data_IF_348721308539
#
_entry.id   IF_348721308539
#
_cell.length_a   1.000
_cell.length_b   1.000
_cell.length_c   1.000
_cell.angle_alpha   90.00
_cell.angle_beta   90.00
_cell.angle_gamma   90.00
#
_symmetry.space_group_name_H-M   'P 1'
#
loop_
_entity.id
_entity.type
_entity.pdbx_description
1 polymer ?
#
# COMPACT_ATOMS: atom_id res chain seq x y z
N UNK A 1 -7.77 13.16 4.49
CA UNK A 1 -8.73 13.31 3.50
C UNK A 1 -9.66 14.72 4.74
N UNK A 2 -10.29 15.76 3.75
CA UNK A 2 -11.53 16.32 3.97
C UNK A 2 -12.61 16.28 3.00
N UNK A 3 -13.58 16.40 3.32
CA UNK A 3 -15.17 16.24 2.49
C UNK A 3 -15.77 17.77 2.20
N UNK A 4 -15.59 17.82 0.91
CA UNK A 4 -15.91 19.55 -0.16
C UNK A 4 -17.14 19.27 0.18
N UNK A 5 -17.69 20.26 1.15
CA UNK A 5 -19.31 20.56 1.53
C UNK A 5 -20.06 20.54 0.07
N UNK A 6 -19.63 21.32 -0.98
CA UNK A 6 -20.31 21.89 -1.87
C UNK A 6 -20.62 20.50 -2.98
N UNK A 7 -19.85 19.56 -2.91
CA UNK A 7 -19.79 18.13 -4.30
C UNK A 7 -19.78 17.23 -3.10
N UNK A 8 -19.44 17.01 -1.87
CA UNK A 8 -19.66 15.68 -0.88
C UNK A 8 -18.26 15.01 -1.29
N UNK A 9 -17.50 15.17 -2.24
CA UNK A 9 -16.50 14.33 -2.54
C UNK A 9 -15.52 14.68 -1.36
N UNK A 10 -14.50 13.47 -1.50
CA UNK A 10 -13.34 13.12 -0.35
C UNK A 10 -12.15 13.82 -1.41
N UNK A 11 -11.77 14.86 -0.31
CA UNK A 11 -10.26 15.47 -1.27
C UNK A 11 -8.99 15.56 0.01
N UNK A 12 -7.65 14.95 -1.22
CA UNK A 12 -6.36 14.37 -0.37
C UNK A 12 -6.35 15.79 -0.38
N UNK A 13 -5.72 15.72 1.38
CA UNK A 13 -4.51 16.82 1.76
C UNK A 13 -3.44 16.36 2.43
N UNK A 14 -2.52 17.43 2.18
CA UNK A 14 -1.28 17.15 3.94
C UNK A 14 -1.20 18.38 3.99
N UNK A 15 -0.52 18.09 5.59
CA UNK A 15 -0.05 19.67 6.34
C UNK A 15 1.10 19.69 6.00
N UNK A 16 1.89 20.79 6.35
CA UNK A 16 2.95 21.57 6.28
C UNK A 16 2.98 22.47 7.30
N UNK A 17 3.92 22.24 8.43
CA UNK A 17 3.84 23.76 9.36
C UNK A 17 2.36 23.94 9.99
N UNK A 18 2.05 22.84 9.60
CA UNK A 18 0.68 23.30 10.25
C UNK A 18 -0.70 24.36 9.29
N UNK A 19 -0.15 23.89 8.04
CA UNK A 19 -0.80 24.18 7.17
C UNK A 19 -1.41 23.38 6.16
N UNK A 20 -2.68 23.62 6.14
CA UNK A 20 -2.85 22.27 4.94
C UNK A 20 -3.16 22.71 3.63
N UNK A 21 -2.85 21.92 2.50
CA UNK A 21 -2.43 21.76 0.94
C UNK A 21 -3.21 21.16 0.67
N UNK A 22 -4.24 21.33 -0.36
CA UNK A 22 -5.19 20.73 -0.93
C UNK A 22 -4.06 19.96 -2.45
N UNK A 23 -4.36 18.61 -2.50
CA UNK A 23 -3.73 18.02 -3.57
C UNK A 23 -4.92 17.97 -5.01
N UNK A 24 -5.88 18.24 -4.68
CA UNK A 24 -6.94 18.02 -5.33
C UNK A 24 -8.38 19.60 -5.52
N UNK A 25 -8.64 19.36 -6.46
CA UNK A 25 -9.62 20.66 -6.62
C UNK A 25 -11.12 20.11 -5.95
N UNK A 26 -11.43 18.98 -5.37
CA UNK A 26 -13.05 18.36 -4.88
C UNK A 26 -13.50 18.02 -6.08
N UNK A 27 -13.34 18.13 -7.14
CA UNK A 27 -14.73 17.55 -7.59
C UNK A 27 -14.78 16.06 -8.08
N UNK A 28 -14.12 15.20 -7.83
CA UNK A 28 -13.66 13.33 -7.51
C UNK A 28 -13.35 13.43 -6.27
N UNK A 29 -13.65 11.85 -6.13
CA UNK A 29 -12.93 11.33 -4.93
C UNK A 29 -11.36 11.14 -4.78
N UNK A 30 -10.55 11.43 -3.87
CA UNK A 30 -9.39 11.49 -4.02
C UNK A 30 -8.43 11.11 -2.16
N UNK A 31 -7.91 10.00 -2.75
CA UNK A 31 -7.19 9.88 -1.22
C UNK A 31 -5.64 9.96 -1.41
N UNK A 32 -4.60 10.37 0.15
CA UNK A 32 -3.50 10.42 0.01
C UNK A 32 -3.42 9.63 1.12
N UNK A 33 -2.46 8.21 0.59
CA UNK A 33 -2.56 7.48 1.56
C UNK A 33 -0.89 7.31 1.76
N UNK A 34 0.03 7.52 1.76
CA UNK A 34 1.58 7.99 2.04
C UNK A 34 2.39 9.02 1.59
N UNK A 35 3.36 9.86 2.83
CA UNK A 35 3.99 10.58 2.24
C UNK A 35 5.39 10.44 2.35
N UNK A 36 6.21 10.58 1.46
CA UNK A 36 7.32 10.67 1.59
C UNK A 36 7.88 12.33 1.14
N UNK A 37 9.12 12.64 2.21
CA UNK A 37 10.10 13.87 2.09
C UNK A 37 11.07 13.17 1.59
N UNK A 38 11.81 13.82 0.42
CA UNK A 38 13.14 13.39 -0.07
C UNK A 38 13.67 14.90 -0.82
N UNK A 39 15.18 15.25 -0.55
CA UNK A 39 15.48 16.46 -1.26
C UNK A 39 14.42 17.64 -1.00
N UNK A 40 13.98 17.87 -0.05
CA UNK A 40 13.04 19.19 0.16
C UNK A 40 11.69 19.53 -0.79
N UNK A 41 11.58 18.01 -0.95
CA UNK A 41 10.12 18.00 -1.98
C UNK A 41 9.19 16.42 -1.33
N UNK A 42 8.06 17.41 -1.57
CA UNK A 42 7.10 15.81 -1.08
C UNK A 42 6.37 15.35 -1.92
N UNK A 43 6.67 14.45 -1.66
CA UNK A 43 5.90 13.19 -2.49
C UNK A 43 4.98 12.37 -1.96
N UNK A 44 3.60 12.16 -2.60
CA UNK A 44 2.76 11.87 -2.04
C UNK A 44 1.51 10.45 -2.82
N UNK A 45 2.00 9.35 -2.22
CA UNK A 45 1.07 8.20 -2.85
C UNK A 45 -0.26 8.54 -3.04
N UNK A 46 -1.57 8.01 -3.52
CA UNK A 46 -2.74 7.76 -3.37
C UNK A 46 -3.62 7.44 -4.88
N UNK A 47 -5.09 7.95 -4.45
CA UNK A 47 -5.78 7.06 -5.41
C UNK A 47 -6.48 8.42 -6.33
N UNK A 48 -7.35 8.22 -7.70
CA UNK A 48 -8.35 9.50 -8.17
C UNK A 48 -9.46 8.73 -8.26
N UNK A 49 -10.81 9.11 -8.26
CA UNK A 49 -11.50 8.11 -9.07
C UNK A 49 -11.51 9.48 -10.44
N UNK A 50 -11.84 8.62 -11.31
CA UNK A 50 -11.94 9.17 -12.59
C UNK A 50 -13.03 8.67 -13.04
N UNK A 51 -13.95 10.03 -13.17
CA UNK A 51 -15.42 9.75 -14.13
C UNK A 51 -15.83 8.87 -15.32
N UNK A 52 -14.63 9.15 -16.32
CA UNK A 52 -14.15 8.92 -17.91
C UNK A 52 -14.17 7.41 -17.77
N UNK A 53 -13.50 6.89 -17.11
CA UNK A 53 -13.71 5.14 -16.99
C UNK A 53 -14.36 4.84 -15.59
N UNK A 54 -15.09 5.93 -14.92
CA UNK A 54 -15.85 5.18 -13.63
C UNK A 54 -14.92 3.91 -12.59
N UNK A 55 -13.40 4.50 -12.82
CA UNK A 55 -12.50 3.95 -11.89
C UNK A 55 -11.82 4.41 -10.88
N UNK A 56 -11.12 4.44 -9.81
CA UNK A 56 -10.05 4.45 -8.99
C UNK A 56 -8.82 4.62 -10.47
N UNK A 57 -8.07 5.72 -9.86
CA UNK A 57 -6.62 5.65 -10.69
C UNK A 57 -5.42 6.17 -9.64
N UNK A 58 -4.65 5.09 -9.64
CA UNK A 58 -3.33 5.29 -8.68
C UNK A 58 -2.63 6.30 -9.13
N UNK A 59 -2.38 7.04 -8.34
CA UNK A 59 -1.81 8.73 -8.87
C UNK A 59 -0.35 8.91 -7.32
N UNK A 60 0.81 9.75 -7.74
CA UNK A 60 1.23 10.23 -6.99
C UNK A 60 1.52 12.13 -7.23
N UNK A 61 1.60 12.52 -5.99
CA UNK A 61 1.97 13.94 -6.52
C UNK A 61 3.34 14.11 -5.92
N UNK A 62 3.66 14.80 -6.53
CA UNK A 62 5.43 15.45 -6.56
C UNK A 62 5.59 17.36 -6.50
N UNK A 63 5.33 17.65 -5.01
CA UNK A 63 4.86 19.13 -4.81
C UNK A 63 3.99 19.72 -5.60
N UNK A 64 2.95 18.72 -4.73
CA UNK A 64 1.23 19.19 -5.28
C UNK A 64 1.51 19.06 -6.80
N UNK A 65 1.86 18.94 -7.69
CA UNK A 65 1.87 18.65 -9.23
C UNK A 65 1.38 16.82 -9.14
N UNK A 66 0.27 16.65 -9.76
CA UNK A 66 -0.61 14.96 -9.77
C UNK A 66 0.05 14.33 -10.78
N UNK A 67 0.49 13.30 -10.76
CA UNK A 67 1.00 12.10 -11.66
C UNK A 67 0.60 10.79 -11.57
N UNK A 68 -0.31 10.44 -12.65
CA UNK A 68 -0.72 9.38 -12.79
C UNK A 68 -0.24 8.32 -12.99
N UNK A 69 -0.40 7.16 -12.61
CA UNK A 69 0.64 5.91 -12.49
C UNK A 69 -0.02 5.07 -13.40
N UNK A 70 0.00 4.93 -14.76
CA UNK A 70 -1.19 4.72 -15.88
C UNK A 70 -0.66 2.89 -16.01
N UNK A 71 -1.59 2.48 -16.23
CA UNK A 71 -1.14 0.83 -17.01
C UNK A 71 -0.62 0.97 -18.41
N UNK A 72 0.14 -0.37 -18.90
CA UNK A 72 0.80 -0.06 -20.22
C UNK A 72 -0.31 -0.12 -21.50
N UNK A 73 -1.11 -0.50 -21.31
CA UNK A 73 -2.48 -0.35 -22.46
C UNK A 73 -3.61 1.21 -22.12
N UNK A 74 -3.28 1.73 -21.29
CA UNK A 74 -4.30 2.58 -21.32
C UNK A 74 -5.57 2.70 -21.07
N UNK A 75 -5.24 0.87 -20.57
CA UNK A 75 -7.12 0.23 -20.06
C UNK A 75 -7.56 0.81 -18.53
N UNK A 76 -8.46 1.24 -18.69
CA UNK A 76 -9.13 1.75 -17.64
C UNK A 76 -9.70 0.79 -16.77
N UNK A 77 -8.86 -0.17 -16.34
CA UNK A 77 -8.77 -1.19 -14.83
C UNK A 77 -8.17 -0.07 -13.82
N UNK A 78 -9.38 -0.03 -13.00
CA UNK A 78 -9.16 0.25 -11.73
C UNK A 78 -7.59 -0.04 -11.12
N UNK A 79 -7.31 1.54 -10.20
CA UNK A 79 -5.83 0.89 -9.66
C UNK A 79 -5.74 1.64 -8.50
N UNK A 80 -5.01 1.80 -7.07
CA UNK A 80 -4.99 1.89 -5.84
C UNK A 80 -3.56 2.11 -5.85
N UNK A 81 -2.55 3.14 -4.91
CA UNK A 81 -1.26 3.52 -4.86
C UNK A 81 -1.34 3.70 -3.27
N UNK A 82 -1.05 2.89 -2.43
CA UNK A 82 -0.98 2.57 -0.87
C UNK A 82 0.19 2.96 -0.47
N UNK A 83 1.68 3.24 -1.38
CA UNK A 83 2.99 3.35 0.07
C UNK A 83 3.70 3.76 -1.20
N UNK A 84 5.02 5.06 -1.11
CA UNK A 84 5.26 5.37 -1.71
C UNK A 84 7.19 5.34 -0.59
N UNK A 85 7.96 4.79 -1.49
CA UNK A 85 9.57 5.09 -1.22
C UNK A 85 10.25 5.02 -2.23
N UNK A 86 11.73 5.43 -1.71
CA UNK A 86 12.90 5.78 -2.50
C UNK A 86 13.91 5.12 -1.91
N UNK A 87 14.73 4.39 -3.43
CA UNK A 87 16.11 3.15 -3.44
C UNK A 87 17.28 4.65 -3.29
N UNK A 88 18.12 3.82 -2.65
CA UNK A 88 19.43 4.24 -2.47
C UNK A 88 19.77 5.02 -3.89
N UNK A 89 19.86 4.97 -5.32
CA UNK A 89 19.73 5.08 -6.17
C UNK A 89 18.90 6.37 -6.89
N UNK A 90 18.08 6.66 -5.80
CA UNK A 90 17.41 7.75 -6.15
C UNK A 90 15.82 7.20 -7.29
N UNK A 91 15.78 6.44 -7.18
CA UNK A 91 14.60 5.64 -8.18
C UNK A 91 13.12 5.42 -7.45
N UNK A 92 12.18 5.96 -7.67
CA UNK A 92 11.00 6.03 -7.12
C UNK A 92 10.15 4.22 -6.97
N UNK A 93 9.46 4.14 -6.35
CA UNK A 93 8.71 3.43 -6.22
C UNK A 93 7.25 3.10 -5.48
N UNK A 94 6.43 3.03 -5.98
CA UNK A 94 5.09 2.80 -5.62
C UNK A 94 4.33 1.45 -5.24
N UNK A 95 4.22 1.51 -4.39
CA UNK A 95 3.31 -0.12 -3.83
C UNK A 95 1.62 0.12 -4.24
N UNK A 96 1.10 -0.89 -4.53
CA UNK A 96 -0.01 -0.75 -4.37
C UNK A 96 -1.13 -1.91 -5.44
N UNK A 97 -1.93 -1.59 -5.98
CA UNK A 97 -2.68 -2.50 -6.76
C UNK A 97 -3.48 -2.14 -8.13
N UNK A 98 -3.51 -3.14 -8.64
CA UNK A 98 -4.25 -2.52 -10.30
C UNK A 98 -5.56 -4.10 -10.59
N UNK A 99 -6.41 -3.64 -11.27
CA UNK A 99 -7.56 -4.67 -11.66
C UNK A 99 -7.11 -5.74 -12.75
N UNK A 100 -7.74 -6.44 -12.68
CA UNK A 100 -7.51 -7.74 -13.80
C UNK A 100 -9.02 -8.43 -13.59
N UNK A 101 -10.21 -7.53 -14.47
CA UNK A 101 -11.46 -7.72 -14.71
C UNK A 101 -11.95 -7.54 -13.12
N UNK A 102 -12.24 -8.99 -11.70
CA UNK A 102 -13.09 -8.71 -10.86
C UNK A 102 -12.00 -8.69 -9.61
N UNK A 103 -10.70 -8.99 -9.85
CA UNK A 103 -9.47 -9.64 -9.37
C UNK A 103 -8.52 -8.67 -9.00
N UNK A 104 -7.60 -8.06 -8.00
CA UNK A 104 -6.35 -7.21 -7.41
C UNK A 104 -5.64 -8.20 -7.64
N UNK A 105 -4.52 -7.52 -8.24
CA UNK A 105 -3.21 -7.89 -8.60
C UNK A 105 -2.37 -7.11 -7.92
N UNK A 106 -1.29 -7.51 -6.80
CA UNK A 106 -0.19 -7.07 -6.12
C UNK A 106 0.73 -6.46 -7.74
N UNK A 107 0.75 -4.79 -7.65
CA UNK A 107 1.49 -4.39 -8.51
C UNK A 107 2.28 -2.90 -7.97
N UNK A 108 3.57 -3.09 -8.38
CA UNK A 108 4.20 -1.48 -8.18
C UNK A 108 4.74 -1.02 -9.33
N UNK A 109 4.94 0.26 -9.10
CA UNK A 109 5.56 1.08 -9.98
C UNK A 109 7.04 1.81 -9.75
N UNK A 110 8.09 1.42 -10.58
CA UNK A 110 9.23 1.66 -10.86
C UNK A 110 9.59 1.96 -11.58
N UNK A 111 10.01 4.10 -11.36
CA UNK A 111 9.98 5.26 -12.39
C UNK A 111 8.82 5.29 -13.05
N UNK A 112 7.83 5.14 -12.86
CA UNK A 112 6.36 5.42 -13.18
C UNK A 112 6.17 3.83 -13.99
N UNK A 113 6.83 2.87 -14.46
CA UNK A 113 6.87 2.15 -15.20
C UNK A 113 6.00 0.80 -13.98
N UNK A 114 4.68 0.20 -14.74
CA UNK A 114 4.49 -0.40 -14.03
C UNK A 114 4.86 -2.17 -13.98
N UNK A 115 4.78 -2.54 -12.72
CA UNK A 115 5.61 -3.99 -12.61
C UNK A 115 4.58 -4.63 -11.93
N UNK A 116 3.97 -6.16 -12.28
CA UNK A 116 3.07 -6.81 -11.67
C UNK A 116 3.47 -7.81 -11.15
N UNK A 117 3.58 -8.17 -10.04
CA UNK A 117 3.88 -9.17 -8.69
C UNK A 117 3.16 -10.02 -8.94
N UNK A 118 2.29 -10.36 -9.27
CA UNK A 118 1.35 -11.86 -9.44
C UNK A 118 0.37 -11.29 -10.60
N UNK A 119 -0.22 -12.73 -10.70
CA UNK A 119 -0.65 -12.76 -12.44
C UNK A 119 -2.08 -12.59 -12.28
N UNK A 120 -3.42 -12.35 -11.06
CA UNK A 120 -4.26 -11.86 -10.81
C UNK A 120 -5.27 -12.68 -11.32
N UNK A 121 -4.57 -14.14 -10.52
CA UNK A 121 -5.31 -15.34 -10.26
C UNK A 121 -6.22 -15.38 -9.03
N UNK A 122 -5.03 -14.69 -7.98
CA UNK A 122 -5.77 -14.24 -6.73
C UNK A 122 -5.85 -12.99 -6.00
N UNK A 123 -6.74 -13.02 -6.13
CA UNK A 123 -6.65 -11.25 -5.56
C UNK A 123 -5.58 -10.97 -4.23
N UNK A 124 -4.65 -9.93 -4.69
CA UNK A 124 -3.47 -9.19 -3.90
C UNK A 124 -3.42 -7.97 -3.75
N UNK A 125 -2.50 -7.84 -2.72
CA UNK A 125 -2.86 -5.65 -2.75
C UNK A 125 -1.51 -5.78 -1.97
N UNK A 126 -0.56 -5.06 -2.55
CA UNK A 126 0.91 -4.28 -1.33
C UNK A 126 0.23 -3.31 -0.55
N UNK A 127 0.39 -3.66 0.44
CA UNK A 127 0.66 -2.12 1.49
C UNK A 127 1.79 -0.97 1.63
N UNK A 128 2.67 -2.03 1.62
CA UNK A 128 4.08 -1.02 1.78
C UNK A 128 5.17 -1.32 1.13
N UNK A 129 6.08 -0.72 0.86
CA UNK A 129 7.08 -0.70 -0.08
C UNK A 129 8.16 -0.35 1.01
N UNK A 130 9.84 -1.17 0.43
CA UNK A 130 11.15 -0.46 1.81
C UNK A 130 12.07 -1.18 0.08
N UNK A 131 12.53 -0.11 -0.03
CA UNK A 131 13.96 -0.52 -0.74
C UNK A 131 15.10 -0.72 0.23
N UNK A 132 15.45 -2.06 0.21
CA UNK A 132 17.39 -1.93 0.68
C UNK A 132 18.14 -2.44 0.12
N UNK A 133 19.11 -1.40 -0.36
CA UNK A 133 20.54 -1.56 -1.69
C UNK A 133 19.62 -1.90 -2.95
N UNK A 134 19.88 -2.87 -3.63
CA UNK A 134 18.75 -3.38 -4.87
C UNK A 134 18.00 -4.04 -4.61
N UNK A 135 17.78 -4.82 -3.61
CA UNK A 135 16.50 -5.65 -3.23
C UNK A 135 15.20 -4.42 -2.85
N UNK A 136 14.04 -4.97 -3.29
CA UNK A 136 13.07 -4.54 -3.18
C UNK A 136 11.94 -5.49 -2.18
N UNK A 137 11.60 -4.62 -1.07
CA UNK A 137 10.83 -5.43 -0.57
C UNK A 137 9.27 -4.94 -0.64
N UNK A 138 8.29 -5.53 0.01
CA UNK A 138 6.79 -5.15 -0.50
C UNK A 138 6.02 -6.13 0.73
N UNK A 139 4.92 -5.28 2.09
CA UNK A 139 4.10 -6.61 2.57
C UNK A 139 2.83 -6.01 2.01
N UNK A 140 2.13 -7.29 2.43
CA UNK A 140 0.69 -6.68 2.20
C UNK A 140 -0.14 -8.10 2.39
N UNK A 141 -1.05 -8.80 1.18
CA UNK A 141 -2.11 -9.69 1.86
C UNK A 141 -2.78 -10.27 0.54
N UNK A 142 -3.06 -11.28 0.01
CA UNK A 142 -3.51 -12.09 -0.73
C UNK A 142 -4.86 -13.22 -0.09
N UNK A 143 -5.69 -13.09 -1.14
CA UNK A 143 -6.52 -14.04 -0.55
C UNK A 143 -5.71 -15.51 -0.66
N UNK A 144 -6.27 -16.52 0.25
CA UNK A 144 -6.00 -18.05 0.70
C UNK A 144 -5.94 -18.85 -1.16
N UNK A 145 -7.05 -18.33 -2.01
CA UNK A 145 -7.32 -19.38 -2.86
C UNK A 145 -8.55 -18.45 -3.70
N UNK A 146 -8.69 -18.27 -4.84
CA UNK A 146 -10.23 -18.08 -6.00
C UNK A 146 -11.03 -18.59 -5.11
N UNK A 147 -11.22 -19.41 -4.50
CA UNK A 147 -12.53 -19.73 -3.67
C UNK A 147 -13.13 -19.60 -2.39
N UNK A 148 -11.57 -19.27 -1.51
CA UNK A 148 -11.29 -19.30 -0.38
C UNK A 148 -10.92 -18.15 0.08
N UNK A 149 -11.75 -16.93 0.41
CA UNK A 149 -11.42 -15.35 0.93
C UNK A 149 -10.82 -15.15 2.17
N UNK A 150 -10.52 -16.01 2.72
CA UNK A 150 -9.49 -15.75 3.87
C UNK A 150 -8.53 -14.74 3.10
N UNK A 151 -8.09 -14.40 4.21
CA UNK A 151 -6.44 -13.24 3.83
C UNK A 151 -5.26 -13.49 4.64
N UNK A 152 -4.29 -13.66 3.98
CA UNK A 152 -3.15 -14.05 3.89
C UNK A 152 -2.38 -13.05 3.65
N UNK A 153 -1.68 -12.77 5.34
CA UNK A 153 -0.55 -11.63 5.71
C UNK A 153 0.83 -12.54 5.03
N UNK A 154 1.44 -11.49 4.01
CA UNK A 154 2.51 -12.17 3.05
C UNK A 154 3.57 -10.87 3.66
N UNK A 155 4.57 -10.92 2.87
CA UNK A 155 5.82 -9.89 2.42
C UNK A 155 6.46 -10.39 1.01
N UNK A 156 7.02 -9.77 0.42
CA UNK A 156 7.89 -10.40 -0.74
C UNK A 156 9.26 -9.23 -0.82
N UNK A 157 10.33 -10.52 -1.62
CA UNK A 157 11.31 -10.03 -1.61
C UNK A 157 11.67 -10.31 -3.24
N UNK A 158 11.89 -9.07 -4.40
CA UNK A 158 12.18 -9.34 -5.51
C UNK A 158 11.46 -10.29 -6.06
N UNK A 159 10.28 -10.39 -5.86
CA UNK A 159 8.77 -11.15 -6.30
C UNK A 159 8.48 -12.51 -5.58
N UNK A 160 9.91 -12.63 -4.81
CA UNK A 160 9.22 -13.98 -4.09
C UNK A 160 8.54 -13.79 -3.10
N UNK A 161 7.70 -14.82 -2.57
CA UNK A 161 6.61 -14.73 -1.56
C UNK A 161 6.96 -15.30 -0.16
N UNK A 162 6.69 -14.69 1.04
CA UNK A 162 6.27 -15.15 2.37
C UNK A 162 5.68 -15.11 2.61
N UNK A 163 5.00 -16.40 2.88
CA UNK A 163 3.42 -16.14 3.96
C UNK A 163 3.51 -16.49 5.51
N UNK A 164 3.08 -15.29 6.00
CA UNK A 164 3.12 -14.76 7.66
C UNK A 164 2.41 -15.51 8.34
N UNK A 165 1.60 -16.05 7.61
CA UNK A 165 0.31 -16.68 8.38
C UNK A 165 -0.08 -18.01 8.16
N UNK A 166 -0.53 -18.96 9.41
CA UNK A 166 -1.29 -20.17 7.94
C UNK A 166 -1.95 -20.34 7.63
N UNK A 167 -3.27 -19.28 7.47
CA UNK A 167 -4.07 -18.94 6.49
C UNK A 167 -5.77 -19.78 7.18
N UNK A 168 -5.42 -20.30 8.24
CA UNK A 168 -6.83 -20.39 9.29
C UNK A 168 -7.77 -19.45 9.65
N UNK A 169 -6.80 -18.17 9.82
CA UNK A 169 -7.97 -16.71 10.14
C UNK A 169 -7.29 -15.75 9.41
N UNK A 170 -7.47 -14.75 9.10
CA UNK A 170 -7.55 -13.87 8.20
C UNK A 170 -6.65 -13.16 9.29
N UNK A 171 -5.38 -12.49 7.56
CA UNK A 171 -4.39 -11.42 8.63
C UNK A 171 -4.38 -10.39 7.18
N UNK A 172 -3.61 -9.52 7.79
CA UNK A 172 -2.96 -8.41 6.77
C UNK A 172 -1.87 -7.69 7.62
N UNK A 173 -0.37 -7.85 6.55
CA UNK A 173 0.42 -7.11 6.81
C UNK A 173 0.61 -5.61 6.25
N UNK A 174 1.11 -4.93 7.22
CA UNK A 174 0.37 -3.33 6.53
C UNK A 174 1.78 -2.65 6.51
N UNK A 175 3.23 -2.58 6.90
CA UNK A 175 4.54 -2.31 6.85
C UNK A 175 5.64 -2.93 6.90
N UNK A 176 6.51 -2.63 6.50
CA UNK A 176 7.47 -3.45 6.57
C UNK A 176 8.46 -2.58 6.36
N UNK A 177 9.89 -3.07 7.21
CA UNK A 177 11.15 -2.49 6.63
C UNK A 177 12.20 -3.34 6.82
N UNK A 178 13.29 -2.93 6.74
CA UNK A 178 14.75 -3.83 6.72
C UNK A 178 15.95 -3.67 7.63
N UNK A 179 16.53 -3.97 8.47
CA UNK A 179 17.77 -3.56 9.02
C UNK A 179 18.44 -4.44 9.61
N UNK A 180 19.69 -4.40 9.13
CA UNK A 180 20.76 -5.16 9.19
C UNK A 180 20.09 -6.72 8.49
N UNK A 181 20.14 -6.81 7.24
CA UNK A 181 19.60 -7.97 6.19
C UNK A 181 18.33 -8.39 7.68
N UNK A 182 17.80 -8.35 8.46
CA UNK A 182 16.31 -8.61 8.92
C UNK A 182 15.23 -8.04 8.58
N UNK A 183 14.13 -8.64 7.96
CA UNK A 183 12.66 -8.47 7.51
C UNK A 183 12.13 -8.05 8.65
N UNK A 184 11.18 -7.22 9.10
CA UNK A 184 10.68 -6.71 9.75
C UNK A 184 8.90 -6.73 9.55
N UNK A 185 7.76 -7.06 9.58
CA UNK A 185 6.68 -6.78 9.23
C UNK A 185 5.84 -6.10 10.34
N UNK A 186 5.23 -5.45 10.05
CA UNK A 186 3.76 -4.81 11.00
C UNK A 186 2.53 -5.28 10.37
N UNK A 187 1.61 -5.52 10.95
CA UNK A 187 -0.24 -5.62 10.83
C UNK A 187 -0.96 -6.30 11.77
N UNK A 188 -1.73 -7.07 11.57
CA UNK A 188 -2.51 -7.77 12.54
C UNK A 188 -2.55 -9.38 11.85
N UNK A 189 -3.48 -10.25 12.87
CA UNK A 189 -3.92 -11.46 12.54
C UNK A 189 -5.39 -11.53 13.40
N UNK A 190 -6.83 -12.41 12.60
CA UNK A 190 -7.73 -12.74 13.81
C UNK A 190 -7.34 -13.57 15.12
N UNK A 191 -7.98 -13.10 15.81
CA UNK A 191 -7.50 -14.03 17.36
C UNK A 191 -8.93 -14.61 17.42
N UNK A 192 -9.34 -15.10 18.60
CA UNK A 192 -10.47 -15.67 18.58
C UNK A 192 -11.91 -15.06 18.60
N UNK A 193 -11.78 -14.10 18.95
CA UNK A 193 -13.20 -12.98 18.51
C UNK A 193 -12.86 -11.55 18.48
N UNK A 194 -11.42 -11.31 18.07
CA UNK A 194 -10.98 -10.08 17.53
C UNK A 194 -9.82 -10.13 17.14
N UNK A 195 -9.18 -8.56 16.49
CA UNK A 195 -7.88 -8.92 15.82
C UNK A 195 -6.47 -8.41 16.71
N UNK A 196 -5.63 -9.00 16.28
CA UNK A 196 -4.90 -8.81 17.47
C UNK A 196 -3.48 -8.69 16.61
N UNK A 197 -2.68 -7.44 17.21
CA UNK A 197 -1.23 -6.62 16.22
C UNK A 197 -0.47 -7.94 15.85
N UNK A 198 0.38 -8.07 15.16
CA UNK A 198 0.96 -8.68 15.18
C UNK A 198 2.47 -8.28 14.74
N UNK A 199 3.61 -8.75 15.02
CA UNK A 199 4.98 -7.87 14.40
C UNK A 199 5.53 -9.90 13.81
N UNK A 200 6.12 -9.46 12.65
CA UNK A 200 7.02 -10.72 12.16
C UNK A 200 8.56 -10.28 11.88
N UNK A 201 8.82 -10.81 12.09
CA UNK A 201 10.62 -11.13 12.35
C UNK A 201 11.38 -11.95 11.55
N UNK A 202 11.98 -12.15 9.79
CA UNK A 202 12.19 -12.95 8.88
C UNK A 202 11.04 -13.98 8.86
N UNK A 203 9.85 -13.71 8.35
CA UNK A 203 8.39 -14.58 8.84
C UNK A 203 7.91 -15.30 9.99
N UNK A 204 8.72 -15.51 11.04
CA UNK A 204 8.26 -15.66 12.09
C UNK A 204 7.53 -14.79 12.95
N UNK A 205 6.41 -14.79 13.32
CA UNK A 205 5.64 -14.63 14.41
C UNK A 205 5.99 -14.01 15.39
N UNK A 206 5.73 -12.76 16.40
CA UNK A 206 5.25 -12.46 17.33
C UNK A 206 4.60 -11.77 17.77
N UNK A 207 3.71 -12.25 18.67
CA UNK A 207 2.89 -11.72 19.63
C UNK A 207 3.46 -9.98 20.74
N UNK A 208 2.68 -9.21 19.99
CA UNK A 208 3.21 -7.26 20.63
C UNK A 208 2.14 -7.18 21.50
N UNK A 209 0.99 -7.89 21.84
CA UNK A 209 -0.08 -7.01 22.67
C UNK A 209 -0.86 -8.38 22.96
N UNK A 210 -1.21 -8.03 23.99
CA UNK A 210 -1.87 -9.01 24.95
C UNK A 210 -3.39 -8.29 25.29
N UNK A 211 -4.05 -7.18 24.61
CA UNK A 211 -5.20 -6.41 24.67
C UNK A 211 -6.41 -7.38 24.75
N UNK A 212 -7.49 -7.10 25.43
CA UNK A 212 -8.85 -7.70 25.54
C UNK A 212 -9.77 -7.16 24.05
N UNK A 213 -8.86 -5.88 23.84
CA UNK A 213 -9.66 -4.97 22.89
C UNK A 213 -8.90 -5.47 21.32
N UNK A 214 -9.53 -4.95 20.04
CA UNK A 214 -8.90 -5.18 18.81
C UNK A 214 -7.37 -3.95 18.86
N UNK A 215 -6.47 -4.78 18.11
CA UNK A 215 -5.30 -4.13 18.11
C UNK A 215 -4.87 -4.31 16.87
N UNK A 216 -4.24 -3.58 15.59
CA UNK A 216 -3.64 -3.87 14.21
C UNK A 216 -2.18 -2.61 14.95
N UNK A 217 -0.88 -3.34 14.69
CA UNK A 217 0.03 -2.08 14.33
C UNK A 217 0.08 -1.81 12.95
N UNK A 218 0.01 -0.55 12.34
CA UNK A 218 0.06 -0.20 11.26
C UNK A 218 1.25 0.45 10.23
N UNK A 219 2.25 0.81 11.40
CA UNK A 219 3.70 1.47 10.62
C UNK A 219 4.95 0.82 11.89
N UNK A 220 5.95 0.71 11.72
CA UNK A 220 6.77 0.55 11.66
C UNK A 220 8.29 0.99 11.14
N UNK A 221 9.60 1.31 11.69
CA UNK A 221 10.48 1.91 11.72
C UNK A 221 11.28 1.44 13.20
N UNK A 222 12.72 1.31 12.34
CA UNK A 222 13.68 0.72 12.74
C UNK A 222 15.20 1.81 12.90
N UNK A 223 15.54 2.02 14.12
CA UNK A 223 16.76 3.19 14.14
C UNK A 223 17.99 2.36 14.62
#
# INVERSE_FOLDING_TARGET
FEVNPATNYSQAKYWKNGKAISLSDGLNDTSADAILVSNNMVYIAGTVFEPTYSNNIAVYWANDKIKQLLTPNGTNQGSGANDIARSDNGNFVVAGSTHKGNTNLATYWKDEQQVNLTDGKIGTNLESVYPSGTDLYFAGWRYKSESDYTMIANYWKNGTETVLNNGTKDAKAYAICVSNSVVHVVGWEDGNYKREARYWVNGVAKRICKSQRWSEATDIVIK
#
